data_IF_610923471725
#
_entry.id   IF_610923471725
#
_cell.length_a   1.000
_cell.length_b   1.000
_cell.length_c   1.000
_cell.angle_alpha   90.00
_cell.angle_beta   90.00
_cell.angle_gamma   90.00
#
_symmetry.space_group_name_H-M   'P 1'
#
loop_
_entity.id
_entity.type
_entity.pdbx_description
1 polymer ?
#
# COMPACT_ATOMS: atom_id res chain seq x y z
N UNK A 1 12.52 -7.33 17.62
CA UNK A 1 11.69 -6.15 17.77
C UNK A 1 12.20 -5.37 16.27
N UNK A 2 10.77 -4.87 15.82
CA UNK A 2 10.46 -4.01 14.83
C UNK A 2 10.51 -2.77 15.15
N UNK A 3 11.82 -2.56 14.71
CA UNK A 3 12.32 -1.11 14.32
C UNK A 3 11.66 -0.47 13.17
N UNK A 4 9.85 0.06 13.35
CA UNK A 4 9.18 1.28 12.24
C UNK A 4 9.69 2.26 13.52
N UNK A 5 10.98 3.17 13.35
CA UNK A 5 10.99 3.97 14.19
C UNK A 5 10.90 5.56 14.13
N UNK A 6 9.71 5.68 12.67
CA UNK A 6 10.25 6.93 12.37
C UNK A 6 8.54 7.10 11.80
N UNK A 7 7.48 6.40 12.06
CA UNK A 7 6.38 6.86 11.83
C UNK A 7 5.65 7.24 13.23
N UNK A 8 4.78 8.16 13.15
CA UNK A 8 4.17 8.50 14.53
C UNK A 8 2.86 9.23 13.79
N UNK A 9 2.00 8.92 14.77
CA UNK A 9 0.33 9.53 14.88
C UNK A 9 -0.46 10.13 15.31
N UNK A 10 -0.81 11.20 15.81
CA UNK A 10 -1.98 12.28 16.13
C UNK A 10 -3.25 12.20 15.56
N UNK A 11 -4.34 12.34 16.70
CA UNK A 11 -5.70 13.30 16.41
C UNK A 11 -6.96 11.88 17.16
N UNK A 12 -7.48 12.56 16.69
CA UNK A 12 -8.97 11.59 17.93
C UNK A 12 -9.29 9.97 17.03
N UNK A 13 -9.54 9.35 17.78
CA UNK A 13 -9.90 7.49 17.73
C UNK A 13 -8.70 6.91 17.73
N UNK A 14 -8.56 5.66 17.69
CA UNK A 14 -7.20 4.85 17.87
C UNK A 14 -6.37 5.37 16.90
N UNK A 15 -5.10 4.95 16.99
CA UNK A 15 -3.45 5.26 16.54
C UNK A 15 -2.80 3.83 16.07
N UNK A 16 -3.04 3.47 14.98
CA UNK A 16 -2.38 2.12 15.08
C UNK A 16 -0.96 2.54 15.19
N UNK A 17 -0.08 0.98 15.28
CA UNK A 17 1.84 1.20 15.17
C UNK A 17 2.45 1.83 14.31
N UNK A 18 1.92 2.01 13.45
CA UNK A 18 2.29 2.37 12.20
C UNK A 18 1.76 4.56 12.42
N UNK A 19 1.03 4.68 12.94
CA UNK A 19 0.70 6.11 13.16
C UNK A 19 -0.41 6.58 12.40
N UNK A 20 -1.28 5.09 12.09
CA UNK A 20 -2.38 5.75 11.09
C UNK A 20 -3.77 5.85 11.79
N UNK A 21 -4.54 7.03 11.48
CA UNK A 21 -5.64 6.72 12.63
C UNK A 21 -7.17 6.02 12.06
N UNK A 22 -7.61 5.24 12.78
CA UNK A 22 -8.76 4.14 12.20
C UNK A 22 -9.75 4.99 11.84
N UNK A 23 -10.02 6.71 12.43
CA UNK A 23 -11.01 7.04 12.23
C UNK A 23 -10.95 7.93 10.95
N UNK A 24 -10.19 8.08 10.22
CA UNK A 24 -9.37 8.97 9.82
C UNK A 24 -9.31 8.38 8.17
N UNK A 25 -8.90 6.94 8.41
CA UNK A 25 -9.29 5.74 7.20
C UNK A 25 -10.34 5.67 6.63
N UNK A 26 -11.33 5.52 8.10
CA UNK A 26 -12.74 5.46 7.88
C UNK A 26 -13.64 6.33 7.04
N UNK A 27 -12.97 7.48 7.32
CA UNK A 27 -13.38 9.34 5.73
C UNK A 27 -12.26 9.42 4.55
N UNK A 28 -11.67 8.58 4.64
CA UNK A 28 -11.14 8.38 3.27
C UNK A 28 -11.93 8.04 1.63
N UNK A 29 -11.72 9.10 1.39
CA UNK A 29 -12.80 8.66 -0.44
C UNK A 29 -12.03 7.18 -1.11
N UNK A 30 -13.01 6.57 -1.27
CA UNK A 30 -12.88 5.93 -2.48
C UNK A 30 -12.00 6.74 -4.11
N UNK A 31 -11.11 6.75 -4.33
CA UNK A 31 -10.43 7.34 -5.27
C UNK A 31 -10.26 6.30 -6.74
N UNK A 32 -11.50 5.42 -7.00
CA UNK A 32 -11.41 4.21 -8.01
C UNK A 32 -10.42 3.30 -8.22
N UNK A 33 -9.76 2.94 -7.10
CA UNK A 33 -8.79 2.17 -7.12
C UNK A 33 -9.17 0.60 -7.19
N UNK A 34 -10.21 0.19 -6.42
CA UNK A 34 -10.95 -1.04 -7.00
C UNK A 34 -11.70 -1.41 -8.28
N UNK A 35 -12.01 0.31 -9.07
CA UNK A 35 -12.09 -0.17 -10.41
C UNK A 35 -11.18 -0.58 -11.16
N UNK A 36 -9.86 0.54 -10.78
CA UNK A 36 -8.77 0.08 -11.64
C UNK A 36 -8.40 -1.33 -11.50
N UNK A 37 -7.76 -2.13 -10.59
CA UNK A 37 -7.32 -2.99 -10.26
C UNK A 37 -8.43 -4.05 -10.28
N UNK A 38 -9.82 -4.18 -10.50
CA UNK A 38 -10.98 -5.35 -11.06
C UNK A 38 -10.24 -5.14 -12.38
N UNK A 39 -10.33 -4.01 -13.25
CA UNK A 39 -10.35 -3.97 -14.70
C UNK A 39 -8.68 -4.73 -15.24
N UNK A 40 -7.97 -4.70 -14.36
CA UNK A 40 -6.54 -5.36 -14.32
C UNK A 40 -6.80 -6.42 -14.37
N UNK A 41 -7.54 -7.19 -13.68
CA UNK A 41 -7.35 -8.60 -12.78
C UNK A 41 -8.07 -9.58 -13.67
N UNK A 42 -8.10 -11.14 -13.69
CA UNK A 42 -9.03 -12.07 -14.53
C UNK A 42 -10.22 -11.98 -13.51
N UNK A 43 -11.30 -12.12 -13.81
CA UNK A 43 -12.60 -12.03 -13.24
C UNK A 43 -12.99 -12.92 -12.33
N UNK A 44 -13.61 -12.61 -10.91
CA UNK A 44 -13.63 -13.48 -10.34
C UNK A 44 -12.09 -14.27 -9.27
N UNK A 45 -11.00 -13.46 -9.66
CA UNK A 45 -9.52 -14.43 -9.06
C UNK A 45 -9.44 -13.87 -7.09
N UNK A 46 -8.86 -15.08 -7.33
CA UNK A 46 -8.69 -14.57 -5.58
C UNK A 46 -7.62 -13.81 -5.56
N UNK A 47 -7.78 -12.68 -4.97
CA UNK A 47 -7.11 -11.42 -3.94
C UNK A 47 -6.74 -11.70 -2.81
N UNK A 48 -5.09 -11.18 -2.85
CA UNK A 48 -5.18 -11.24 -1.41
C UNK A 48 -4.37 -9.64 -1.28
N UNK A 49 -5.21 -8.70 -0.13
CA UNK A 49 -4.60 -7.88 0.34
C UNK A 49 -3.89 -7.49 1.08
N UNK A 50 -1.95 -7.13 1.01
CA UNK A 50 -1.17 -6.52 2.25
C UNK A 50 -1.22 -5.49 2.55
N UNK A 51 -1.87 -4.99 4.05
CA UNK A 51 -1.97 -3.57 4.30
C UNK A 51 -3.60 -3.15 4.13
N UNK A 52 -4.24 -3.51 4.23
CA UNK A 52 -5.73 -3.66 3.70
C UNK A 52 -6.62 -3.21 4.31
N UNK A 53 -6.02 -1.93 5.44
CA UNK A 53 -6.60 -1.42 6.91
C UNK A 53 -7.93 -1.33 7.03
N UNK A 54 -8.92 -0.47 6.86
CA UNK A 54 -10.28 -0.93 6.79
C UNK A 54 -11.02 -1.58 5.57
N UNK A 55 -10.08 -1.81 4.80
CA UNK A 55 -10.67 -2.51 3.20
C UNK A 55 -11.45 -1.69 2.61
N UNK A 56 -10.52 -0.39 2.06
CA UNK A 56 -11.32 0.80 1.52
C UNK A 56 -11.37 0.08 -0.32
N UNK A 57 -9.91 -1.12 -0.67
CA UNK A 57 -9.97 -1.54 -1.75
C UNK A 57 -11.05 -2.69 -1.89
N UNK A 58 -10.41 -3.72 -0.72
CA UNK A 58 -10.84 -5.11 -0.66
C UNK A 58 -12.09 -5.53 -0.80
N UNK A 59 -12.92 -4.38 0.70
CA UNK A 59 -14.54 -4.54 0.45
C UNK A 59 -14.95 -4.56 -0.86
N UNK A 60 -15.00 -2.87 -1.68
CA UNK A 60 -15.36 -3.48 -3.00
C UNK A 60 -15.03 -4.26 -4.21
N UNK A 61 -13.73 -4.79 -4.04
CA UNK A 61 -13.15 -5.69 -4.96
C UNK A 61 -13.91 -7.12 -4.76
N UNK A 62 -14.30 -7.49 -3.33
CA UNK A 62 -15.07 -8.69 -3.32
C UNK A 62 -16.79 -8.20 -3.37
N UNK A 63 -17.24 -6.97 -3.54
CA UNK A 63 -18.61 -6.49 -3.88
C UNK A 63 -18.60 -6.77 -5.85
N UNK A 64 -17.50 -6.31 -6.21
CA UNK A 64 -17.63 -6.66 -7.85
C UNK A 64 -16.90 -8.11 -7.70
N UNK A 65 -17.30 -9.18 -7.55
CA UNK A 65 -17.43 -10.61 -7.35
C UNK A 65 -16.04 -11.48 -7.11
N UNK A 66 -14.66 -10.57 -6.85
CA UNK A 66 -13.33 -11.48 -6.32
C UNK A 66 -13.85 -11.79 -4.90
N UNK A 67 -13.21 -13.56 -4.47
CA UNK A 67 -12.82 -13.66 -3.34
C UNK A 67 -11.78 -12.95 -3.04
N UNK A 68 -11.72 -12.25 -2.04
CA UNK A 68 -10.59 -11.53 -1.34
C UNK A 68 -10.54 -11.29 0.25
N UNK A 69 -9.36 -11.79 0.08
CA UNK A 69 -8.60 -12.11 2.00
C UNK A 69 -7.76 -10.55 2.00
N UNK A 70 -8.19 -9.75 3.44
CA UNK A 70 -7.89 -8.53 3.72
C UNK A 70 -6.87 -9.07 4.84
N UNK A 71 -5.41 -8.64 4.89
CA UNK A 71 -4.13 -8.75 6.23
C UNK A 71 -3.96 -7.18 6.31
N UNK A 72 -3.86 -6.87 7.66
CA UNK A 72 -3.20 -6.04 8.54
C UNK A 72 -2.53 -6.62 9.81
N UNK A 73 -2.08 -5.77 9.95
CA UNK A 73 -1.64 -5.57 11.59
C UNK A 73 -2.11 -5.11 12.55
N UNK A 74 -2.73 -4.14 12.39
CA UNK A 74 -4.00 -3.58 13.77
C UNK A 74 -5.49 -4.86 13.53
N UNK A 75 -6.11 -4.95 14.65
CA UNK A 75 -7.31 -5.66 14.76
C UNK A 75 -7.91 -4.37 14.62
N UNK A 76 -8.03 -3.11 15.28
CA UNK A 76 -8.71 -2.31 15.16
C UNK A 76 -9.02 -2.00 13.76
N UNK A 77 -8.07 -2.03 12.87
CA UNK A 77 -8.59 -1.42 11.14
C UNK A 77 -9.46 -2.70 10.73
N UNK A 78 -9.29 -3.89 11.17
CA UNK A 78 -9.90 -5.28 10.72
C UNK A 78 -11.23 -5.48 10.80
N UNK A 79 -11.68 -5.03 12.34
CA UNK A 79 -12.55 -4.19 13.02
C UNK A 79 -13.84 -4.22 11.99
N UNK A 80 -13.47 -2.90 10.97
CA UNK A 80 -14.24 -2.29 9.56
C UNK A 80 -14.40 -3.87 8.21
N UNK A 81 -13.70 -4.47 8.33
CA UNK A 81 -13.59 -5.50 7.61
C UNK A 81 -14.77 -6.75 7.37
N UNK A 82 -15.88 -6.02 7.85
CA UNK A 82 -16.75 -7.62 8.36
C UNK A 82 -17.31 -8.42 6.70
N UNK A 83 -17.14 -7.99 5.77
CA UNK A 83 -17.63 -8.99 4.17
C UNK A 83 -16.68 -9.55 3.82
N UNK A 84 -15.03 -9.49 4.82
CA UNK A 84 -14.23 -10.20 4.17
C UNK A 84 -13.54 -11.28 4.91
N UNK A 85 -13.23 -12.21 4.27
CA UNK A 85 -12.23 -12.99 5.26
C UNK A 85 -10.82 -11.90 5.68
N UNK A 86 -10.64 -11.83 7.01
CA UNK A 86 -8.95 -11.23 7.53
C UNK A 86 -8.11 -12.20 7.88
N UNK A 87 -6.97 -11.59 7.78
CA UNK A 87 -6.00 -12.14 8.75
C UNK A 87 -4.92 -11.01 9.34
N UNK A 88 -5.34 -11.33 10.83
CA UNK A 88 -4.39 -10.31 11.63
C UNK A 88 -3.01 -10.13 11.65
N UNK A 89 -1.98 -9.67 10.95
CA UNK A 89 -0.80 -10.16 10.85
C UNK A 89 -0.04 -9.12 10.49
N UNK A 90 1.50 -9.19 10.58
CA UNK A 90 2.18 -8.20 9.83
C UNK A 90 3.00 -8.32 8.65
N UNK A 91 2.93 -7.59 7.56
CA UNK A 91 3.27 -8.20 6.38
C UNK A 91 4.66 -9.08 6.22
N UNK A 92 5.40 -8.70 6.83
CA UNK A 92 6.71 -9.23 6.65
C UNK A 92 6.73 -10.77 7.75
N UNK A 93 5.97 -10.81 8.51
CA UNK A 93 5.47 -12.42 8.90
C UNK A 93 4.75 -13.33 8.66
N UNK A 94 4.20 -12.70 7.99
CA UNK A 94 2.39 -13.32 7.45
C UNK A 94 3.27 -14.84 6.22
N UNK A 95 2.85 -16.01 6.86
CA UNK A 95 2.97 -16.74 6.38
C UNK A 95 1.55 -18.10 6.17
N UNK A 96 1.16 -17.43 5.05
CA UNK A 96 -0.53 -18.72 4.36
C UNK A 96 0.25 -19.98 3.87
N UNK A 97 -0.65 -20.73 4.36
CA UNK A 97 -0.43 -22.13 3.08
C UNK A 97 -1.27 -21.78 2.18
N UNK A 98 -1.38 -20.74 1.11
CA UNK A 98 -2.28 -20.39 0.51
C UNK A 98 -1.71 -19.40 -0.74
N UNK A 99 -2.19 -19.60 -1.66
CA UNK A 99 -1.31 -18.73 -2.59
C UNK A 99 -2.62 -18.03 -3.77
N UNK A 100 -3.00 -16.56 -4.13
CA UNK A 100 -3.84 -16.03 -4.85
C UNK A 100 -3.26 -16.10 -6.40
N UNK A 101 -4.12 -15.47 -6.97
CA UNK A 101 -4.05 -15.25 -8.42
C UNK A 101 -3.39 -13.90 -8.46
N UNK A 102 -3.60 -13.12 -7.66
CA UNK A 102 -3.63 -11.27 -7.27
C UNK A 102 -2.88 -11.09 -6.07
N UNK A 103 -1.86 -10.60 -5.85
CA UNK A 103 -1.47 -9.81 -4.50
C UNK A 103 -1.32 -8.43 -4.65
N UNK A 104 -2.56 -7.65 -3.69
CA UNK A 104 -2.35 -6.27 -3.81
C UNK A 104 -1.43 -6.00 -2.95
N UNK A 105 -0.53 -4.68 -2.94
CA UNK A 105 0.22 -3.91 -2.44
C UNK A 105 0.34 -2.38 -2.80
N UNK A 106 -1.06 -1.70 -2.43
CA UNK A 106 -1.28 -0.42 -2.18
C UNK A 106 -0.98 0.54 -1.64
N UNK A 107 -1.55 1.57 -1.24
CA UNK A 107 -1.22 2.98 -0.45
C UNK A 107 0.22 3.12 -0.17
N UNK A 108 0.87 3.26 -1.84
CA UNK A 108 2.10 3.44 -1.25
C UNK A 108 3.37 2.43 -0.76
N UNK A 109 2.84 0.78 -0.22
CA UNK A 109 3.99 0.36 0.73
C UNK A 109 5.12 0.12 0.00
N UNK A 110 5.27 0.08 -0.97
CA UNK A 110 6.14 -0.55 -2.00
C UNK A 110 7.15 0.75 -1.98
N UNK A 111 6.57 1.73 -1.40
CA UNK A 111 7.76 3.21 -1.54
C UNK A 111 8.18 2.98 0.16
N UNK A 112 8.46 2.32 0.65
CA UNK A 112 8.83 1.99 2.19
C UNK A 112 10.72 2.03 1.60
N UNK A 113 11.03 2.58 2.98
CA UNK A 113 12.66 2.40 3.07
C UNK A 113 12.55 1.09 2.69
N UNK A 114 14.51 0.65 2.61
CA UNK A 114 14.70 -0.56 3.07
C UNK A 114 15.17 -1.05 4.50
N UNK A 115 14.93 -1.56 5.33
CA UNK A 115 14.85 -3.20 4.63
C UNK A 115 13.17 -3.71 4.01
N UNK A 116 12.22 -2.74 4.89
CA UNK A 116 11.04 -2.85 4.50
C UNK A 116 9.99 -2.75 3.13
N UNK A 117 10.91 -2.18 2.34
CA UNK A 117 10.68 -2.65 0.51
C UNK A 117 10.67 -4.29 0.50
N UNK A 118 11.76 -4.42 0.26
CA UNK A 118 12.30 -6.15 0.28
C UNK A 118 11.60 -6.62 0.59
N UNK A 119 11.36 -6.64 2.31
CA UNK A 119 10.40 -8.08 2.97
C UNK A 119 9.04 -8.04 2.37
N UNK A 120 8.36 -6.48 2.12
CA UNK A 120 6.78 -6.44 1.52
C UNK A 120 7.15 -7.01 0.37
N UNK A 121 7.95 -6.64 -0.76
CA UNK A 121 7.55 -7.60 -1.58
C UNK A 121 8.09 -9.32 -1.80
N UNK A 122 9.01 -9.44 -0.51
CA UNK A 122 9.24 -11.01 -1.20
C UNK A 122 8.17 -11.82 0.11
N UNK A 123 7.20 -10.69 0.97
CA UNK A 123 5.93 -11.50 1.18
C UNK A 123 4.93 -11.14 -0.09
N UNK A 124 4.80 -10.59 -1.45
CA UNK A 124 3.83 -10.45 -2.30
C UNK A 124 4.51 -11.77 -3.17
N UNK A 125 5.75 -12.26 -3.28
CA UNK A 125 6.28 -12.80 -4.05
C UNK A 125 5.94 -14.19 -3.48
N UNK A 126 5.82 -14.15 -2.41
CA UNK A 126 5.73 -16.00 -1.35
C UNK A 126 4.03 -16.28 -1.54
N UNK A 127 3.13 -15.49 -1.79
CA UNK A 127 1.83 -15.49 -2.01
C UNK A 127 0.99 -15.63 -3.30
N UNK A 128 2.19 -15.60 -3.91
CA UNK A 128 1.41 -15.27 -5.35
C UNK A 128 1.43 -16.91 -5.94
N UNK A 129 0.61 -16.66 -6.72
CA UNK A 129 0.11 -18.84 -7.60
C UNK A 129 0.91 -18.19 -8.74
N UNK A 130 1.41 -19.90 -9.46
CA UNK A 130 1.95 -19.72 -10.37
C UNK A 130 1.09 -18.95 -11.86
N UNK A 131 1.35 -18.44 -12.86
CA UNK A 131 1.20 -17.47 -13.57
C UNK A 131 0.27 -16.49 -12.71
N UNK A 132 0.17 -16.18 -11.43
CA UNK A 132 -0.51 -14.66 -10.65
C UNK A 132 0.80 -13.53 -11.10
N UNK A 133 -0.27 -12.92 -10.66
CA UNK A 133 0.14 -10.96 -11.17
C UNK A 133 0.27 -10.41 -9.54
N UNK A 134 1.21 -9.22 -9.42
CA UNK A 134 1.10 -8.47 -7.89
C UNK A 134 0.39 -6.99 -8.72
N UNK A 135 -0.07 -6.73 -8.13
CA UNK A 135 -0.34 -5.02 -8.08
C UNK A 135 -0.25 -4.41 -7.59
N UNK A 136 0.68 -3.37 -7.52
CA UNK A 136 1.07 -1.73 -7.03
C UNK A 136 0.92 -1.11 -7.18
N UNK A 137 0.93 -0.04 -6.31
CA UNK A 137 0.98 1.36 -5.83
C UNK A 137 1.94 1.80 -5.70
N UNK A 138 3.09 2.69 -6.37
CA UNK A 138 3.88 3.71 -5.87
C UNK A 138 3.46 5.09 -6.32
N UNK A 139 4.40 6.04 -5.24
CA UNK A 139 4.25 7.61 -5.63
C UNK A 139 4.40 7.75 -7.51
N UNK A 140 3.89 8.65 -7.69
CA UNK A 140 4.04 9.16 -8.84
C UNK A 140 6.22 9.12 -9.87
N UNK A 141 6.59 8.89 -10.50
CA UNK A 141 8.15 9.11 -10.15
C UNK A 141 8.72 10.07 -10.39
N UNK A 142 9.32 10.26 -9.48
CA UNK A 142 9.84 11.69 -9.02
C UNK A 142 9.29 12.57 -8.26
N UNK A 143 8.78 12.13 -7.48
CA UNK A 143 7.36 12.98 -6.56
C UNK A 143 8.15 13.32 -5.24
N UNK A 144 8.73 11.79 -5.11
CA UNK A 144 9.81 12.30 -3.43
C UNK A 144 10.18 13.11 -3.64
N UNK A 145 11.12 13.00 -4.95
CA UNK A 145 12.65 14.29 -5.63
C UNK A 145 12.52 15.69 -5.06
N UNK A 146 10.92 15.97 -5.89
CA UNK A 146 10.36 17.07 -6.35
C UNK A 146 9.21 17.69 -5.38
N UNK A 147 8.32 17.31 -4.23
CA UNK A 147 7.65 17.81 -3.91
C UNK A 147 7.94 18.65 -2.85
N UNK A 148 7.29 19.84 -2.61
CA UNK A 148 7.60 20.30 -1.48
C UNK A 148 5.75 20.54 -0.92
N UNK A 149 5.82 21.69 0.07
CA UNK A 149 4.88 21.69 1.11
C UNK A 149 3.46 22.05 0.00
N UNK A 150 2.33 21.04 0.63
CA UNK A 150 1.28 20.91 -0.68
C UNK A 150 -0.26 20.77 0.19
N UNK A 151 -1.15 21.65 -0.67
CA UNK A 151 -2.67 20.88 0.15
C UNK A 151 -3.42 20.47 -0.86
N UNK A 152 -4.34 19.83 -0.59
CA UNK A 152 -5.56 19.75 -1.43
C UNK A 152 -6.76 19.33 -0.52
N UNK A 153 -7.96 19.77 -0.84
CA UNK A 153 -9.28 19.80 0.01
C UNK A 153 -9.92 19.27 -1.42
N UNK A 154 -10.73 18.16 -1.06
CA UNK A 154 -11.71 17.31 -1.76
C UNK A 154 -13.77 18.04 -1.27
N UNK A 155 -13.46 18.92 -0.64
CA UNK A 155 -14.81 18.93 -0.01
C UNK A 155 -15.10 18.10 1.65
N UNK A 156 -14.98 17.51 1.72
CA UNK A 156 -14.51 16.28 2.80
C UNK A 156 -13.53 16.38 3.78
N UNK A 157 -12.45 15.98 2.71
CA UNK A 157 -11.27 16.22 3.96
C UNK A 157 -10.36 17.51 3.26
N UNK A 158 -9.40 17.97 3.64
CA UNK A 158 -8.23 18.49 3.64
C UNK A 158 -7.19 17.69 3.86
N UNK A 159 -6.16 17.49 3.24
CA UNK A 159 -5.05 16.91 3.15
C UNK A 159 -3.94 18.19 2.91
N UNK A 160 -3.08 18.44 4.10
CA UNK A 160 -1.85 19.08 4.02
C UNK A 160 -0.49 18.43 3.59
N UNK A 161 0.44 18.46 3.05
CA UNK A 161 1.84 17.99 3.35
C UNK A 161 3.12 18.73 3.57
N UNK A 162 3.30 18.54 3.96
CA UNK A 162 4.25 19.32 4.87
C UNK A 162 5.73 17.87 4.87
N UNK A 163 6.80 19.05 4.28
CA UNK A 163 8.13 18.23 4.02
C UNK A 163 9.28 18.56 5.15
N UNK A 164 9.37 17.58 6.10
CA UNK A 164 10.04 17.76 7.20
C UNK A 164 12.01 18.12 6.72
N UNK A 165 12.17 17.24 6.03
CA UNK A 165 13.59 16.67 5.69
C UNK A 165 13.58 16.09 4.22
N UNK A 166 15.18 15.94 4.18
CA UNK A 166 14.95 14.55 2.73
C UNK A 166 16.52 13.80 3.66
N UNK A 167 16.56 12.87 3.70
CA UNK A 167 17.66 12.17 4.59
C UNK A 167 18.34 11.54 3.93
N UNK A 168 18.15 11.28 2.55
CA UNK A 168 18.84 11.24 1.36
C UNK A 168 18.17 12.00 -0.02
N UNK A 169 18.62 11.70 -1.50
CA UNK A 169 17.84 12.26 -2.68
C UNK A 169 16.81 11.84 -3.15
N UNK A 170 16.61 10.30 -2.71
CA UNK A 170 15.52 9.35 -2.72
C UNK A 170 15.08 9.09 -1.44
N UNK A 171 15.09 9.94 -0.18
CA UNK A 171 14.38 9.49 1.22
C UNK A 171 13.68 10.84 1.05
N UNK A 172 12.23 11.17 1.40
CA UNK A 172 11.33 12.26 1.83
C UNK A 172 11.09 12.08 3.22
N UNK A 173 11.49 12.62 4.39
CA UNK A 173 10.52 12.69 5.45
C UNK A 173 9.62 13.78 5.81
N UNK A 174 8.44 13.46 5.83
CA UNK A 174 7.27 14.39 5.32
C UNK A 174 5.95 14.23 6.48
N UNK A 175 5.21 14.91 7.05
CA UNK A 175 4.22 15.00 7.98
C UNK A 175 2.99 15.44 6.49
N UNK A 176 1.79 14.38 7.17
CA UNK A 176 0.42 14.69 6.72
C UNK A 176 -0.35 15.42 7.31
N UNK A 177 -1.04 16.27 7.38
CA UNK A 177 -2.38 16.60 8.29
C UNK A 177 -3.25 16.93 7.45
N UNK A 178 -4.48 16.11 8.07
CA UNK A 178 -5.73 15.85 7.68
C UNK A 178 -6.79 16.54 8.92
N UNK A 179 -7.63 17.55 7.71
CA UNK A 179 -8.81 18.19 8.41
C UNK A 179 -10.32 17.84 8.01
N UNK A 180 -10.81 17.30 8.80
CA UNK A 180 -12.58 16.95 8.09
C UNK A 180 -13.34 17.74 9.72
N UNK A 181 -14.33 18.21 9.44
CA UNK A 181 -15.27 18.93 9.85
C UNK A 181 -14.00 20.01 11.68
N UNK A 182 -14.44 19.49 12.34
CA UNK A 182 -13.68 19.93 13.82
C UNK A 182 -12.33 18.93 14.03
N UNK A 183 -12.18 18.22 13.61
CA UNK A 183 -11.26 17.09 13.85
C UNK A 183 -10.22 16.98 12.85
N UNK A 184 -8.72 16.69 13.66
CA UNK A 184 -7.56 16.98 13.45
C UNK A 184 -6.79 15.81 13.34
N UNK A 185 -6.09 15.12 12.61
CA UNK A 185 -5.22 14.23 12.34
C UNK A 185 -4.25 14.25 11.73
N UNK A 186 -2.76 14.62 12.14
CA UNK A 186 -1.54 14.40 11.68
C UNK A 186 -0.89 12.73 11.77
N UNK A 187 0.26 12.99 10.65
CA UNK A 187 1.00 11.59 10.35
C UNK A 187 2.05 11.75 10.08
N UNK A 188 3.96 11.45 10.78
CA UNK A 188 4.73 11.31 10.33
C UNK A 188 5.25 10.12 9.44
N UNK A 189 5.90 10.43 8.62
CA UNK A 189 6.32 9.00 7.81
C UNK A 189 7.37 9.72 6.80
N UNK A 190 8.26 8.30 6.49
CA UNK A 190 9.54 8.11 5.34
C UNK A 190 8.77 7.65 4.54
N UNK A 191 9.18 7.77 3.40
CA UNK A 191 9.02 7.31 2.11
C UNK A 191 10.52 7.53 1.29
N UNK A 192 10.37 6.24 0.31
CA UNK A 192 11.65 6.29 -0.40
C UNK A 192 10.98 6.60 -2.07
N UNK A 193 11.97 6.99 -3.15
CA UNK A 193 11.48 7.13 -4.27
C UNK A 193 11.81 5.61 -5.06
N UNK A 194 10.87 5.40 -5.95
CA UNK A 194 10.75 4.17 -6.52
C UNK A 194 10.41 4.85 -8.14
N UNK A 195 11.44 4.94 -8.94
CA UNK A 195 11.71 5.90 -10.55
C UNK A 195 11.80 4.34 -11.46
N UNK A 196 11.42 4.46 -12.92
CA UNK A 196 11.50 3.94 -13.60
C UNK A 196 13.03 3.24 -13.38
N UNK A 197 13.81 3.87 -13.75
CA UNK A 197 15.70 3.49 -13.33
C UNK A 197 15.65 2.08 -12.39
N UNK A 198 14.91 2.75 -11.18
CA UNK A 198 15.27 1.72 -10.27
C UNK A 198 14.46 0.47 -9.92
N UNK A 199 13.27 0.64 -10.56
CA UNK A 199 12.33 -0.05 -10.12
C UNK A 199 12.54 -1.97 -10.43
N UNK A 200 13.18 -2.55 -12.00
CA UNK A 200 13.47 -3.23 -11.91
C UNK A 200 14.40 -4.00 -10.93
N UNK A 201 15.33 -3.58 -10.83
CA UNK A 201 16.29 -4.00 -9.55
C UNK A 201 15.79 -4.73 -8.28
N UNK A 202 14.76 -3.14 -8.13
CA UNK A 202 13.87 -3.47 -6.76
C UNK A 202 12.77 -4.77 -6.88
N UNK A 203 12.53 -5.17 -7.89
CA UNK A 203 11.67 -6.24 -8.10
C UNK A 203 12.49 -7.53 -8.32
N UNK A 204 13.94 -7.14 -8.79
CA UNK A 204 14.37 -9.16 -9.35
C UNK A 204 14.88 -8.94 -7.67
N UNK A 205 15.16 -8.06 -6.96
CA UNK A 205 15.52 -8.37 -5.43
C UNK A 205 14.72 -8.91 -4.45
N UNK A 206 13.14 -9.57 -5.35
CA UNK A 206 12.37 -9.62 -4.69
C UNK A 206 11.68 -11.20 -5.12
N UNK A 207 12.38 -11.42 -6.66
CA UNK A 207 11.90 -12.26 -7.66
C UNK A 207 10.43 -12.19 -8.34
N UNK A 208 10.43 -10.72 -8.37
CA UNK A 208 9.63 -10.18 -9.50
C UNK A 208 9.97 -9.63 -10.09
N UNK A 209 10.00 -9.35 -11.72
CA UNK A 209 9.80 -8.49 -12.58
C UNK A 209 8.69 -7.61 -13.18
N UNK A 210 8.82 -6.84 -13.48
CA UNK A 210 7.83 -5.90 -14.19
C UNK A 210 6.77 -6.82 -15.44
N UNK A 211 5.47 -6.06 -15.20
CA UNK A 211 4.65 -6.57 -15.69
C UNK A 211 4.39 -5.74 -16.83
N UNK A 212 3.68 -4.85 -16.61
CA UNK A 212 2.58 -3.87 -16.94
C UNK A 212 2.50 -2.59 -16.70
N UNK A 213 2.42 -1.43 -16.69
CA UNK A 213 1.79 -0.27 -16.42
C UNK A 213 0.28 0.09 -16.53
N UNK A 214 -0.44 0.26 -15.23
CA UNK A 214 -2.52 0.25 -15.14
C UNK A 214 -2.31 1.93 -15.53
N UNK A 215 -1.70 3.05 -15.11
CA UNK A 215 -2.00 3.58 -14.96
C UNK A 215 -1.18 5.19 -16.24
N UNK A 216 -1.56 5.88 -16.41
CA UNK A 216 -0.54 7.15 -17.33
C UNK A 216 0.84 7.77 -16.40
N UNK A 217 0.17 8.11 -15.41
CA UNK A 217 0.69 8.37 -14.43
C UNK A 217 2.27 7.77 -13.69
N UNK A 218 2.22 6.63 -13.93
CA UNK A 218 2.98 5.81 -13.41
C UNK A 218 3.19 4.93 -11.93
N UNK A 219 1.85 5.59 -11.51
CA UNK A 219 1.26 5.05 -9.87
C UNK A 219 1.23 4.05 -9.76
N UNK A 220 0.66 3.20 -10.75
CA UNK A 220 -0.15 2.20 -10.52
C UNK A 220 0.64 0.66 -11.69
N UNK A 221 0.83 -0.15 -11.56
CA UNK A 221 1.48 -1.21 -12.23
C UNK A 221 1.79 -2.37 -12.27
N UNK A 222 1.94 -3.27 -12.34
CA UNK A 222 1.87 -5.13 -12.45
C UNK A 222 3.08 -5.52 -12.21
N UNK A 223 3.51 -6.51 -11.16
CA UNK A 223 4.51 -7.57 -11.51
C UNK A 223 3.81 -8.83 -11.65
N UNK A 224 5.49 -9.80 -11.93
CA UNK A 224 4.99 -11.18 -11.70
C UNK A 224 6.22 -11.59 -11.30
N UNK A 225 6.35 -13.21 -10.74
CA UNK A 225 7.25 -13.94 -10.36
C UNK A 225 8.52 -14.09 -11.86
N UNK A 226 9.80 -13.67 -11.60
CA UNK A 226 10.69 -13.98 -11.99
C UNK A 226 11.18 -15.80 -12.27
N UNK A 227 10.90 -16.38 -13.75
CA UNK A 227 11.07 -17.49 -13.71
C UNK A 227 12.23 -17.72 -14.24
N UNK A 228 13.08 -17.47 -13.84
CA UNK A 228 14.87 -17.69 -13.89
C UNK A 228 15.49 -18.52 -13.08
N UNK A 229 14.79 -19.04 -11.76
CA UNK A 229 14.62 -19.66 -10.92
C UNK A 229 14.38 -21.04 -10.52
N UNK A 230 13.19 -21.58 -11.52
CA UNK A 230 13.18 -22.95 -11.60
C UNK A 230 13.30 -23.92 -12.29
N UNK A 231 14.38 -23.88 -12.39
CA UNK A 231 15.22 -25.47 -13.75
C UNK A 231 15.48 -26.39 -12.21
#
# INVERSE_FOLDING_TARGET
>A
MNQRTNASGSGPGTITPDGCAVDLYLRLPSRGEAELVHSAVPEGAGIIELGCGTGRISTPLARLGHRVVGVDESPEMLEHCHELETVCSSIEELALDERFDVVLLASYLVNSPEPLRTKLLRSARRHLAPGGTVVLQRHRPGWVRTVTDTSSDDGALRSSLLVLDRPAPDLLHARVRYEADAMVWEQEFVTGDLDDAALPGVLAAAGLRFGRMLTDEGDWFTAVADQTGEQ
#
